data_IF_151161193464
#
_entry.id   IF_151161193464
#
_cell.length_a   1.000
_cell.length_b   1.000
_cell.length_c   1.000
_cell.angle_alpha   90.00
_cell.angle_beta   90.00
_cell.angle_gamma   90.00
#
_symmetry.space_group_name_H-M   'P 1'
#
loop_
_entity.id
_entity.type
_entity.pdbx_description
1 polymer ?
#
# COMPACT_ATOMS: atom_id res chain seq x y z
N UNK A 1 6.97 19.21 0.10
CA UNK A 1 6.01 18.17 0.38
C UNK A 1 7.04 18.31 2.22
N UNK A 2 6.21 18.95 3.29
CA UNK A 2 6.43 18.90 4.93
C UNK A 2 6.78 17.08 5.05
N UNK A 3 7.82 16.70 5.79
CA UNK A 3 7.67 15.36 5.67
C UNK A 3 6.86 14.93 6.77
N UNK A 4 6.04 13.50 6.05
CA UNK A 4 4.86 13.07 6.71
C UNK A 4 5.47 12.39 8.09
N UNK A 5 4.42 12.66 8.57
CA UNK A 5 4.51 12.10 10.37
C UNK A 5 4.25 10.50 10.45
N UNK A 6 3.74 10.17 9.04
CA UNK A 6 3.85 8.59 8.57
C UNK A 6 4.77 8.51 7.70
N UNK A 7 4.84 6.92 7.74
CA UNK A 7 6.07 6.27 6.69
C UNK A 7 4.84 5.85 5.49
N UNK A 8 5.74 5.54 4.51
CA UNK A 8 5.08 5.15 2.86
C UNK A 8 4.50 3.66 3.64
N UNK A 9 5.28 2.87 3.92
CA UNK A 9 4.16 1.66 4.82
C UNK A 9 3.09 1.86 6.04
N UNK A 10 3.24 3.03 6.52
CA UNK A 10 1.99 3.05 7.65
C UNK A 10 0.90 3.90 6.60
N UNK A 11 1.27 4.12 5.38
CA UNK A 11 0.09 5.30 4.89
C UNK A 11 -0.42 3.57 3.92
N UNK A 12 0.22 2.97 3.43
CA UNK A 12 0.22 1.85 2.42
C UNK A 12 -1.04 0.88 3.42
N UNK A 13 -0.39 0.88 4.80
CA UNK A 13 -1.18 0.02 5.74
C UNK A 13 -2.60 0.19 6.10
N UNK A 14 -2.66 2.11 6.16
CA UNK A 14 -4.33 2.18 6.20
C UNK A 14 -4.94 1.73 5.02
N UNK A 15 -4.57 2.53 3.93
CA UNK A 15 -5.20 2.63 2.51
C UNK A 15 -6.14 0.46 2.51
N UNK A 16 -4.92 -0.16 2.53
CA UNK A 16 -5.24 -1.69 2.71
C UNK A 16 -6.63 -2.06 3.81
N UNK A 17 -6.67 -1.37 4.84
CA UNK A 17 -7.81 -1.41 6.04
C UNK A 17 -9.20 -0.51 5.62
N UNK A 18 -9.03 0.17 4.63
CA UNK A 18 -10.21 0.75 3.95
C UNK A 18 -10.81 -0.16 2.94
N UNK A 19 -9.51 -0.88 1.91
CA UNK A 19 -9.83 -1.33 0.94
C UNK A 19 -10.45 -2.58 1.58
N UNK A 20 -10.37 -3.40 2.48
CA UNK A 20 -10.66 -4.63 3.34
C UNK A 20 -12.23 -4.09 3.98
N UNK A 21 -12.60 -3.34 3.76
CA UNK A 21 -14.27 -2.86 4.27
C UNK A 21 -14.16 -1.72 5.50
N UNK A 22 -12.68 -1.38 5.79
CA UNK A 22 -12.85 -0.49 7.39
C UNK A 22 -13.45 1.16 6.68
N UNK A 23 -14.44 1.78 7.27
CA UNK A 23 -14.63 3.02 6.81
C UNK A 23 -13.81 3.86 7.07
N UNK A 24 -13.67 5.19 5.74
CA UNK A 24 -12.45 5.79 5.90
C UNK A 24 -12.80 6.99 7.04
N UNK A 25 -13.89 7.02 7.58
CA UNK A 25 -14.42 8.19 8.45
C UNK A 25 -13.65 7.44 10.32
N UNK A 26 -13.80 6.06 9.92
CA UNK A 26 -13.26 5.89 11.15
C UNK A 26 -11.56 5.56 11.27
N UNK A 27 -11.20 5.28 9.96
CA UNK A 27 -9.65 5.55 10.07
C UNK A 27 -9.09 6.93 10.27
N UNK A 28 -10.12 7.83 9.44
CA UNK A 28 -9.15 8.79 9.84
C UNK A 28 -9.18 9.09 11.36
N UNK A 29 -10.53 8.94 12.47
CA UNK A 29 -10.11 9.24 13.81
C UNK A 29 -9.58 8.28 14.57
N UNK A 30 -8.90 6.99 14.46
CA UNK A 30 -7.79 6.61 14.60
C UNK A 30 -6.55 6.65 14.53
N UNK A 31 -6.40 7.06 13.09
CA UNK A 31 -4.48 7.74 13.01
C UNK A 31 -4.90 8.81 12.85
N UNK A 32 -5.48 9.68 13.55
CA UNK A 32 -5.47 11.37 14.03
C UNK A 32 -5.22 12.29 12.10
N UNK A 33 -5.39 11.78 11.00
CA UNK A 33 -5.80 12.34 9.62
C UNK A 33 -7.04 12.62 9.25
N UNK A 34 -6.78 13.86 8.26
CA UNK A 34 -8.48 14.27 7.48
C UNK A 34 -8.74 13.27 6.66
N UNK A 35 -10.05 13.34 6.17
CA UNK A 35 -10.38 12.72 4.93
C UNK A 35 -9.67 13.25 4.20
N UNK A 36 -9.47 14.33 3.62
CA UNK A 36 -8.53 14.70 2.75
C UNK A 36 -7.23 14.25 2.71
N UNK A 37 -6.14 14.03 3.32
CA UNK A 37 -5.25 13.25 4.02
C UNK A 37 -5.45 11.90 3.27
N UNK A 38 -6.51 11.31 3.54
CA UNK A 38 -6.98 10.01 3.14
C UNK A 38 -6.64 9.76 1.84
N UNK A 39 -7.77 10.89 1.22
CA UNK A 39 -7.65 10.70 -0.67
C UNK A 39 -6.66 11.38 -1.39
N UNK A 40 -5.25 12.04 -0.58
CA UNK A 40 -4.23 12.14 -1.14
C UNK A 40 -3.15 11.08 -1.03
N UNK A 41 -3.52 10.37 0.42
CA UNK A 41 -2.36 9.12 0.01
C UNK A 41 -3.09 8.07 -0.95
N UNK A 42 -4.53 7.79 -1.50
CA UNK A 42 -4.90 6.71 -1.63
C UNK A 42 -4.67 7.70 -3.70
N UNK A 43 -4.37 8.75 -3.64
CA UNK A 43 -4.10 9.19 -4.95
C UNK A 43 -2.94 9.17 -5.65
N UNK A 44 -2.06 8.98 -4.17
CA UNK A 44 -0.59 9.29 -4.73
C UNK A 44 -0.08 7.32 -4.50
N UNK A 45 -0.82 6.71 -3.67
CA UNK A 45 -0.27 5.44 -3.54
C UNK A 45 -1.01 4.02 -3.86
N UNK A 46 -2.53 4.66 -3.80
CA UNK A 46 -3.22 3.89 -4.21
C UNK A 46 -3.12 2.97 -5.51
N UNK A 47 -2.08 3.52 -6.68
CA UNK A 47 -1.69 2.60 -7.94
C UNK A 47 -0.54 2.05 -7.80
N UNK A 48 0.55 2.32 -6.61
CA UNK A 48 1.71 1.99 -6.47
C UNK A 48 1.68 0.63 -5.80
N UNK A 49 0.05 0.27 -4.96
CA UNK A 49 0.24 -1.03 -4.71
C UNK A 49 0.14 -2.00 -5.59
N UNK A 50 -0.95 -1.63 -6.65
CA UNK A 50 -1.16 -2.86 -8.13
C UNK A 50 0.39 -3.01 -9.11
N UNK A 51 0.90 -1.78 -8.95
CA UNK A 51 2.35 -1.74 -9.49
C UNK A 51 3.15 -2.53 -8.80
N UNK A 52 3.33 -2.32 -7.64
CA UNK A 52 4.24 -2.98 -6.45
C UNK A 52 3.70 -4.59 -6.48
N UNK A 53 2.88 -4.71 -6.27
CA UNK A 53 2.03 -6.52 -6.16
C UNK A 53 2.82 -7.22 -7.82
N UNK A 54 2.51 -6.37 -8.90
CA UNK A 54 2.60 -7.19 -10.24
C UNK A 54 3.79 -7.36 -10.35
N UNK A 55 4.91 -6.37 -9.50
CA UNK A 55 6.99 -6.20 -9.85
C UNK A 55 6.64 -7.73 -8.85
N UNK A 56 6.88 -7.72 -7.58
CA UNK A 56 6.12 -9.00 -6.49
C UNK A 56 6.00 -10.12 -7.24
N UNK A 57 5.05 -10.16 -7.71
CA UNK A 57 4.49 -11.64 -8.42
C UNK A 57 5.88 -12.03 -9.96
N UNK A 58 6.45 -11.07 -10.67
CA UNK A 58 7.24 -10.95 -11.74
C UNK A 58 8.61 -11.92 -11.11
N UNK A 59 8.55 -10.69 -9.37
CA UNK A 59 10.10 -11.54 -8.88
C UNK A 59 10.14 -13.15 -8.21
N UNK A 60 8.24 -13.43 -7.45
CA UNK A 60 8.26 -14.70 -7.71
C UNK A 60 8.33 -15.47 -8.26
N UNK A 61 8.20 -15.34 -9.80
CA UNK A 61 7.69 -16.33 -10.79
C UNK A 61 9.32 -16.59 -11.41
N UNK A 62 10.22 -15.66 -11.39
CA UNK A 62 11.47 -15.37 -11.87
C UNK A 62 12.14 -16.49 -11.00
N UNK A 63 12.43 -15.81 -9.50
CA UNK A 63 12.57 -16.90 -8.33
C UNK A 63 12.23 -18.47 -8.38
N UNK A 64 11.09 -18.64 -8.51
CA UNK A 64 10.52 -19.94 -8.81
C UNK A 64 10.94 -20.92 -10.30
N UNK A 65 11.27 -20.39 -11.29
CA UNK A 65 12.12 -20.17 -12.76
C UNK A 65 13.60 -20.37 -12.35
N UNK A 66 14.03 -19.94 -11.19
CA UNK A 66 15.54 -19.70 -11.29
C UNK A 66 15.89 -21.24 -9.90
N UNK A 67 15.04 -21.36 -9.04
CA UNK A 67 15.26 -22.38 -8.31
C UNK A 67 15.05 -23.84 -9.05
N UNK A 68 13.42 -23.89 -10.45
CA UNK A 68 13.70 -25.18 -11.06
C UNK A 68 14.77 -25.34 -11.48
N UNK A 69 15.66 -24.59 -12.43
CA UNK A 69 16.59 -24.63 -13.12
C UNK A 69 18.35 -25.26 -12.37
N UNK A 70 17.85 -24.36 -11.43
CA UNK A 70 19.42 -25.19 -10.15
C UNK A 70 18.97 -26.66 -9.03
N UNK A 71 17.79 -26.75 -9.47
CA UNK A 71 17.63 -28.34 -8.91
C UNK A 71 17.48 -29.56 -10.15
#
# INVERSE_FOLDING_TARGET
>A
MKTSRFTDSQIIAVLKQAEAGTPVPQLCREHGISSATFYKWRSKFGGMDASLMSQLRELQDENRRLKKMYA
#
